data_IF_702572020529
#
_entry.id   IF_702572020529
#
_cell.length_a   1.000
_cell.length_b   1.000
_cell.length_c   1.000
_cell.angle_alpha   90.00
_cell.angle_beta   90.00
_cell.angle_gamma   90.00
#
_symmetry.space_group_name_H-M   'P 1'
#
loop_
_entity.id
_entity.type
_entity.pdbx_description
1 polymer ?
#
# COMPACT_ATOMS: atom_id res chain seq x y z
N UNK A 1 0.94 13.42 30.10
CA UNK A 1 2.11 12.01 30.67
C UNK A 1 3.25 11.73 29.46
N UNK A 2 3.95 11.90 29.44
CA UNK A 2 5.38 11.36 28.44
C UNK A 2 5.75 9.86 29.21
N UNK A 3 5.03 9.06 28.13
CA UNK A 3 5.78 7.98 28.47
C UNK A 3 7.05 7.75 27.40
N UNK A 4 8.77 7.40 28.68
CA UNK A 4 9.61 7.19 28.16
C UNK A 4 10.14 5.47 27.91
N UNK A 5 10.44 4.97 26.51
CA UNK A 5 10.58 3.82 26.15
C UNK A 5 12.07 3.52 25.98
N UNK A 6 12.54 3.39 27.33
CA UNK A 6 14.12 2.69 27.29
C UNK A 6 14.34 1.39 26.87
N UNK A 7 15.03 1.32 25.50
CA UNK A 7 15.31 0.30 24.96
C UNK A 7 17.00 0.27 24.45
N UNK A 8 17.93 -0.59 24.90
CA UNK A 8 19.11 -0.54 24.08
C UNK A 8 20.35 -0.63 24.94
N UNK A 9 21.03 -1.50 25.13
CA UNK A 9 22.34 -1.79 24.42
C UNK A 9 22.67 -3.01 24.72
N UNK A 10 22.67 -4.04 24.13
CA UNK A 10 23.34 -5.16 24.13
C UNK A 10 24.91 -5.03 23.49
N UNK A 11 25.85 -4.89 23.93
CA UNK A 11 27.10 -4.89 23.23
C UNK A 11 27.49 -5.82 22.63
N UNK A 12 27.93 -5.99 20.85
CA UNK A 12 28.17 -7.17 20.24
C UNK A 12 29.24 -6.66 19.54
N UNK A 13 30.72 -6.96 20.07
CA UNK A 13 31.86 -6.37 19.25
C UNK A 13 32.08 -6.93 18.59
N UNK A 14 33.06 -6.76 16.92
CA UNK A 14 33.41 -7.38 16.24
C UNK A 14 35.11 -6.83 16.05
N UNK A 15 36.46 -6.90 15.85
CA UNK A 15 37.15 -6.06 15.22
C UNK A 15 37.48 -6.68 14.56
N UNK A 16 38.01 -6.02 13.34
CA UNK A 16 39.19 -6.27 12.62
C UNK A 16 38.64 -6.42 10.80
N UNK A 17 39.38 -4.82 10.69
CA UNK A 17 40.55 -4.27 9.47
C UNK A 17 40.33 -4.75 8.16
N UNK A 18 40.27 -3.65 7.48
CA UNK A 18 39.90 -3.87 5.49
C UNK A 18 39.84 -2.56 5.17
N UNK A 19 41.75 -2.11 4.88
CA UNK A 19 41.40 -0.42 3.93
C UNK A 19 40.85 -0.89 2.87
N UNK A 20 40.50 1.33 2.47
CA UNK A 20 40.13 1.49 1.22
C UNK A 20 39.60 0.76 -0.09
N UNK A 21 38.45 1.02 -0.45
CA UNK A 21 38.86 1.80 -1.92
C UNK A 21 37.04 2.18 -2.19
N UNK A 22 37.01 3.21 -3.04
CA UNK A 22 35.98 4.02 -3.86
C UNK A 22 34.63 3.35 -3.94
N UNK A 23 33.86 3.77 -4.10
CA UNK A 23 32.55 4.15 -5.02
C UNK A 23 31.45 5.20 -4.38
N UNK A 24 31.18 6.07 -5.12
CA UNK A 24 30.40 6.43 -5.79
C UNK A 24 28.99 5.99 -4.71
N UNK A 25 28.64 7.63 -3.86
CA UNK A 25 26.94 7.31 -3.01
C UNK A 25 26.15 7.61 -3.89
N UNK A 26 25.56 6.49 -4.79
CA UNK A 26 24.30 6.21 -5.75
C UNK A 26 23.12 6.27 -4.39
N UNK A 27 22.68 7.17 -4.75
CA UNK A 27 21.44 6.90 -4.12
C UNK A 27 20.45 5.47 -4.01
N UNK A 28 20.63 5.49 -2.86
CA UNK A 28 19.70 4.19 -2.65
C UNK A 28 18.61 4.74 -2.47
N UNK A 29 18.08 4.52 -3.68
CA UNK A 29 16.22 4.35 -3.96
C UNK A 29 16.38 3.43 -2.88
N UNK A 30 15.62 3.41 -1.80
CA UNK A 30 14.67 3.05 -0.47
C UNK A 30 13.64 2.06 -1.48
N UNK A 31 14.09 1.06 -1.71
CA UNK A 31 13.24 0.28 -1.95
C UNK A 31 12.51 -0.82 -1.08
N UNK A 32 11.05 -0.07 -1.23
CA UNK A 32 10.11 -0.20 -0.06
C UNK A 32 10.21 -1.66 0.10
N UNK A 33 10.27 -1.78 1.39
CA UNK A 33 10.01 -3.23 1.23
C UNK A 33 9.24 -4.32 1.01
N UNK A 34 8.81 -4.80 -0.04
CA UNK A 34 7.62 -4.92 -0.76
C UNK A 34 7.19 -6.01 0.31
N UNK A 35 6.08 -6.03 1.12
CA UNK A 35 5.68 -6.88 2.03
C UNK A 35 5.45 -7.77 1.35
N UNK A 36 5.14 -9.57 1.24
CA UNK A 36 5.33 -10.44 1.03
C UNK A 36 3.33 -10.44 0.89
N UNK A 37 2.68 -10.41 2.25
CA UNK A 37 1.26 -10.24 2.36
C UNK A 37 0.61 -9.12 0.54
N UNK A 38 1.63 -8.52 0.29
CA UNK A 38 0.79 -7.58 -0.59
C UNK A 38 0.60 -8.59 -1.82
N UNK A 39 1.84 -9.45 -2.19
CA UNK A 39 1.39 -10.40 -3.26
C UNK A 39 0.07 -11.63 -3.26
N UNK A 40 -0.34 -11.49 -2.02
CA UNK A 40 -1.92 -11.91 -1.29
C UNK A 40 -2.76 -11.47 -2.51
N UNK A 41 -2.68 -10.16 -3.41
CA UNK A 41 -3.47 -9.67 -4.00
C UNK A 41 -3.37 -10.32 -5.40
N UNK A 42 -4.72 -11.76 -5.92
CA UNK A 42 -4.81 -11.61 -7.31
C UNK A 42 -4.90 -10.89 -8.25
N UNK A 43 -4.23 -11.30 -9.46
CA UNK A 43 -3.75 -10.33 -10.35
C UNK A 43 -5.09 -10.28 -11.37
N UNK A 44 -5.92 -9.40 -11.88
CA UNK A 44 -6.73 -8.50 -12.26
C UNK A 44 -7.89 -6.92 -11.25
N UNK A 45 -7.17 -6.97 -9.85
CA UNK A 45 -7.80 -6.58 -8.73
C UNK A 45 -7.17 -5.60 -7.98
N UNK A 46 -8.30 -4.92 -7.36
CA UNK A 46 -7.45 -3.78 -6.88
C UNK A 46 -7.98 -4.09 -4.89
N UNK A 47 -6.98 -4.70 -4.24
CA UNK A 47 -7.03 -4.86 -2.93
C UNK A 47 -7.12 -4.16 -2.08
N UNK A 48 -7.95 -3.83 -0.74
CA UNK A 48 -7.61 -3.42 0.33
C UNK A 48 -7.56 -4.10 1.44
N UNK A 49 -6.66 -3.62 2.99
CA UNK A 49 -6.57 -4.50 3.80
C UNK A 49 -6.93 -3.18 4.98
N UNK A 50 -7.68 -3.96 6.08
CA UNK A 50 -8.18 -3.36 7.13
C UNK A 50 -7.42 -2.51 8.19
N UNK A 51 -5.56 -3.65 7.82
CA UNK A 51 -4.40 -2.88 9.01
C UNK A 51 -3.41 -2.53 7.91
N UNK A 52 -2.19 -2.22 7.93
CA UNK A 52 -0.89 -1.26 8.26
C UNK A 52 -0.27 -2.82 7.35
N UNK A 53 0.69 -2.86 6.57
CA UNK A 53 1.78 -3.91 5.66
C UNK A 53 0.70 -4.81 5.35
N UNK A 54 -0.35 -4.63 4.69
CA UNK A 54 -1.41 -5.60 3.99
C UNK A 54 -1.84 -7.13 4.98
N UNK A 55 -1.80 -6.24 6.15
CA UNK A 55 -2.58 -7.28 7.49
C UNK A 55 -3.61 -6.76 7.43
N UNK A 56 -4.41 -8.01 8.23
CA UNK A 56 -5.78 -7.77 8.66
C UNK A 56 -6.78 -8.67 8.16
N UNK A 57 -8.28 -8.39 7.73
CA UNK A 57 -9.29 -8.32 6.71
C UNK A 57 -8.55 -7.68 5.45
N UNK A 58 -8.95 -8.84 4.54
CA UNK A 58 -8.93 -8.47 3.31
C UNK A 58 -9.95 -8.26 2.19
N UNK A 59 -10.75 -7.15 1.18
CA UNK A 59 -11.17 -7.14 0.47
C UNK A 59 -10.56 -7.06 -0.89
N UNK A 60 -11.61 -7.36 -2.15
CA UNK A 60 -11.08 -6.90 -3.56
C UNK A 60 -12.40 -6.60 -4.42
N UNK A 61 -11.87 -5.72 -5.36
CA UNK A 61 -13.11 -5.61 -6.77
C UNK A 61 -12.27 -5.55 -7.80
N UNK A 62 -12.96 -6.34 -8.64
CA UNK A 62 -12.97 -5.83 -10.44
C UNK A 62 -14.19 -5.33 -10.65
N UNK A 63 -13.51 -4.86 -12.57
CA UNK A 63 -14.71 -3.91 -12.89
C UNK A 63 -14.75 -2.81 -12.17
N UNK A 64 -15.86 -1.67 -13.05
CA UNK A 64 -16.71 -0.41 -12.27
C UNK A 64 -17.51 -1.14 -11.64
N UNK A 65 -17.46 -0.60 -10.14
CA UNK A 65 -18.44 -0.84 -9.00
C UNK A 65 -18.83 0.92 -8.78
N UNK A 66 -20.30 1.06 -9.02
CA UNK A 66 -20.85 1.77 -8.76
C UNK A 66 -21.29 2.15 -7.11
N UNK A 67 -21.42 0.89 -6.50
CA UNK A 67 -21.65 1.36 -4.87
C UNK A 67 -20.58 -0.01 -4.25
N UNK A 68 -19.40 0.80 -3.05
CA UNK A 68 -18.44 -0.36 -2.42
C UNK A 68 -19.44 0.06 -1.10
N UNK A 69 -20.19 0.43 -0.76
CA UNK A 69 -20.26 0.72 0.68
C UNK A 69 -20.49 -1.09 1.60
N UNK A 70 -21.18 -1.35 0.45
CA UNK A 70 -21.47 -2.91 1.28
C UNK A 70 -19.85 -3.35 1.72
N UNK A 71 -19.00 -2.98 1.66
CA UNK A 71 -17.92 -3.31 1.49
C UNK A 71 -17.27 -3.20 2.77
N UNK A 72 -17.13 -3.52 3.94
CA UNK A 72 -16.96 -2.69 5.14
C UNK A 72 -15.56 -2.24 5.29
N UNK A 73 -14.62 -3.18 4.78
CA UNK A 73 -12.77 -2.90 4.62
C UNK A 73 -12.45 -1.40 3.54
N UNK A 74 -13.95 -1.70 2.87
CA UNK A 74 -13.32 0.02 1.62
C UNK A 74 -13.91 0.92 2.06
N UNK A 75 -14.62 0.82 3.31
CA UNK A 75 -15.05 1.98 4.38
C UNK A 75 -13.61 2.52 5.41
N UNK A 76 -12.74 1.48 5.86
CA UNK A 76 -11.88 2.21 6.60
C UNK A 76 -10.37 1.23 6.39
N UNK A 77 -10.00 1.12 5.59
CA UNK A 77 -8.87 0.51 4.77
C UNK A 77 -7.67 1.29 5.12
N UNK A 78 -6.49 0.68 5.38
CA UNK A 78 -5.14 0.92 5.87
C UNK A 78 -4.32 1.27 5.37
N UNK A 79 -4.39 0.14 3.90
CA UNK A 79 -2.99 -0.36 2.76
C UNK A 79 -4.19 -1.00 2.19
N UNK A 80 -3.36 -1.32 0.74
CA UNK A 80 -3.99 -1.27 -0.62
C UNK A 80 -3.10 -1.53 -1.42
N UNK A 81 -3.48 -1.97 -2.79
CA UNK A 81 -2.50 -2.61 -3.85
C UNK A 81 -3.66 -2.57 -5.35
N UNK A 82 -3.31 -2.02 -5.85
CA UNK A 82 -3.54 -1.98 -7.37
C UNK A 82 -2.74 -2.97 -8.04
N UNK A 83 -3.60 -4.17 -8.16
CA UNK A 83 -2.92 -5.48 -9.22
C UNK A 83 -3.25 -5.80 -10.26
N UNK A 84 -4.00 -4.81 -11.10
CA UNK A 84 -4.69 -4.66 -12.32
C UNK A 84 -3.82 -5.64 -13.58
N UNK A 85 -4.38 -5.85 -14.59
CA UNK A 85 -4.11 -6.34 -15.41
C UNK A 85 -3.46 -5.59 -16.81
N UNK A 86 -4.14 -4.61 -17.10
CA UNK A 86 -3.90 -3.33 -18.18
C UNK A 86 -4.35 -1.92 -17.78
N UNK A 87 -5.24 -2.05 -16.74
CA UNK A 87 -5.07 -0.49 -15.89
C UNK A 87 -5.20 -0.13 -14.93
N UNK A 88 -5.24 1.80 -14.88
CA UNK A 88 -5.79 2.39 -13.59
C UNK A 88 -6.51 2.53 -12.94
N UNK A 89 -6.37 2.10 -11.19
CA UNK A 89 -7.61 2.10 -10.61
C UNK A 89 -8.20 3.68 -10.43
N UNK A 90 -10.09 4.08 -10.80
CA UNK A 90 -9.85 5.46 -10.43
C UNK A 90 -10.80 5.38 -8.55
N UNK A 91 -10.29 5.89 -7.73
CA UNK A 91 -11.72 5.67 -6.60
C UNK A 91 -12.44 7.10 -6.85
N UNK A 92 -13.25 6.57 -6.09
CA UNK A 92 -14.37 7.73 -5.96
C UNK A 92 -14.71 8.24 -4.40
N UNK A 93 -15.25 8.94 -3.14
CA UNK A 93 -15.45 9.66 -2.41
C UNK A 93 -17.15 9.36 -1.63
N UNK A 94 -18.00 9.29 -2.91
CA UNK A 94 -19.04 9.07 -3.13
C UNK A 94 -19.37 7.63 -4.07
N UNK A 95 -20.91 7.18 -3.31
CA UNK A 95 -21.32 6.36 -5.02
C UNK A 95 -21.62 6.53 -6.41
N UNK A 96 -22.16 6.12 -7.26
CA UNK A 96 -21.86 6.15 -8.60
C UNK A 96 -21.16 7.35 -9.25
N UNK A 97 -20.16 6.98 -8.62
CA UNK A 97 -18.95 7.63 -9.68
C UNK A 97 -18.92 9.00 -9.18
N UNK A 98 -19.12 9.31 -8.34
CA UNK A 98 -19.21 10.98 -7.79
C UNK A 98 -18.25 11.42 -7.16
N UNK A 99 -18.23 12.79 -6.75
CA UNK A 99 -17.07 13.46 -5.38
C UNK A 99 -16.15 13.24 -5.58
N UNK A 100 -15.11 13.55 -4.73
CA UNK A 100 -13.62 13.88 -5.24
C UNK A 100 -13.21 12.23 -5.87
N UNK A 101 -11.79 12.31 -6.50
CA UNK A 101 -11.37 11.05 -6.97
C UNK A 101 -9.79 11.49 -7.22
N UNK A 102 -9.32 10.09 -7.60
CA UNK A 102 -8.04 9.79 -7.48
C UNK A 102 -7.88 8.78 -8.50
N UNK A 103 -6.57 8.80 -9.06
CA UNK A 103 -5.84 7.78 -10.08
C UNK A 103 -4.68 7.41 -8.94
N UNK A 104 -4.74 5.72 -8.89
CA UNK A 104 -3.58 4.74 -8.57
C UNK A 104 -3.52 3.78 -9.95
N UNK A 105 -1.85 4.34 -9.93
CA UNK A 105 -1.42 3.63 -11.43
C UNK A 105 -1.55 2.18 -11.24
N UNK A 106 -1.88 0.96 -12.12
CA UNK A 106 -1.23 -0.06 -11.81
C UNK A 106 0.15 -0.74 -11.47
N UNK A 107 0.04 -1.77 -10.59
CA UNK A 107 1.25 -1.92 -9.55
C UNK A 107 1.59 -0.92 -8.66
N UNK A 108 1.06 0.50 -8.56
CA UNK A 108 1.09 1.20 -7.20
C UNK A 108 0.58 -0.26 -6.08
N UNK A 109 0.92 0.65 -5.11
CA UNK A 109 0.50 -0.31 -3.71
C UNK A 109 1.17 1.00 -2.05
N UNK A 110 -0.22 0.68 -1.70
CA UNK A 110 0.39 1.87 -0.32
C UNK A 110 -0.24 1.30 0.69
N UNK A 111 0.39 1.83 1.96
CA UNK A 111 0.39 1.45 3.54
C UNK A 111 0.80 2.32 4.15
N UNK A 112 0.32 2.68 5.30
CA UNK A 112 0.42 3.31 6.45
C UNK A 112 -0.57 3.59 7.60
N UNK A 113 -0.34 4.55 8.51
CA UNK A 113 -1.25 4.88 9.67
C UNK A 113 -2.84 5.17 9.42
N UNK A 114 -2.52 6.06 8.03
CA UNK A 114 -4.19 6.79 7.54
C UNK A 114 -5.04 5.74 6.96
N UNK A 115 -6.38 5.94 7.56
CA UNK A 115 -7.38 5.61 7.55
C UNK A 115 -8.21 5.85 5.99
N UNK A 116 -8.14 5.28 5.03
CA UNK A 116 -8.73 5.68 3.71
C UNK A 116 -10.06 4.71 3.56
N UNK A 117 -10.92 5.69 3.08
CA UNK A 117 -11.97 5.41 2.19
C UNK A 117 -12.56 5.10 1.02
N UNK A 118 -13.73 4.40 0.41
CA UNK A 118 -14.01 5.11 -1.07
C UNK A 118 -15.68 4.01 -1.69
N UNK A 119 -16.27 4.87 -2.02
CA UNK A 119 -17.68 4.20 -2.00
C UNK A 119 -18.17 4.30 -3.40
N UNK A 120 -17.23 4.59 -4.74
CA UNK A 120 -17.45 3.74 -6.13
C UNK A 120 -15.87 3.80 -6.84
N UNK A 121 -15.97 2.83 -7.55
CA UNK A 121 -14.79 2.65 -8.58
C UNK A 121 -14.78 2.69 -9.85
N UNK A 122 -13.66 2.95 -10.80
CA UNK A 122 -13.70 2.73 -12.33
C UNK A 122 -12.30 2.18 -12.64
N UNK A 123 -12.05 1.21 -13.75
CA UNK A 123 -10.51 1.35 -14.11
C UNK A 123 -10.82 2.22 -15.32
N UNK A 124 -9.39 3.25 -15.47
CA UNK A 124 -9.08 3.81 -16.19
C UNK A 124 -7.37 3.29 -16.93
N UNK A 125 -7.04 4.11 -18.15
CA UNK A 125 -6.18 4.28 -18.76
C UNK A 125 -5.50 2.89 -19.57
N UNK A 126 -6.61 2.24 -20.20
CA UNK A 126 -6.31 0.53 -20.11
C UNK A 126 -5.30 0.69 -21.10
N UNK A 127 -4.75 0.00 -21.51
CA UNK A 127 -3.35 -0.61 -22.21
C UNK A 127 -2.79 -2.04 -22.89
#
# INVERSE_FOLDING_TARGET
>A
MRISRKFGAIAGGIVLTGGLLAGSAGAASAAEATPQAASGCPSGYFCVWSGQNYTGHRQQVAGPNPDLTQFSVFQDFMSWYNHGTSCDYKWYDQTNYGGNSGVVARGAKGTGSTHWYEKSNKWVNCS
#
